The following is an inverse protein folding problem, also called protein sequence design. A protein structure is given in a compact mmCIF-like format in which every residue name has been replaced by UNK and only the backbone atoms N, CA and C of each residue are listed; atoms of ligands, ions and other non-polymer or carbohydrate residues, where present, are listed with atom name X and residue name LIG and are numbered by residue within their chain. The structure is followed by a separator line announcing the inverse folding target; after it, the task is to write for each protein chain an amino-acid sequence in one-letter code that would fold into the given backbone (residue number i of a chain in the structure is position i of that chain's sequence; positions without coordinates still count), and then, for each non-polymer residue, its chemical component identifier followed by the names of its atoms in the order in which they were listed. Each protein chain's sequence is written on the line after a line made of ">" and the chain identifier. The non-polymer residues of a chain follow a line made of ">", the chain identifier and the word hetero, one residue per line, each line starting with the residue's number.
data_IF_672882584063
#
_entry.id   IF_672882584063
#
_cell.length_a   1.000
_cell.length_b   1.000
_cell.length_c   1.000
_cell.angle_alpha   90.00
_cell.angle_beta   90.00
_cell.angle_gamma   90.00
#
_symmetry.space_group_name_H-M   'P 1'
#
loop_
_entity.id
_entity.type
_entity.pdbx_description
1 polymer ?
#
# COMPACT_ATOMS: atom_id res chain seq x y z
N UNK A 1 3.57 -28.96 -1.63
CA UNK A 1 3.64 -27.26 -0.69
C UNK A 1 5.16 -26.92 -1.35
N UNK A 2 4.54 -25.80 -2.43
CA UNK A 2 5.64 -25.36 -3.18
C UNK A 2 6.66 -23.86 -2.47
N UNK A 3 7.58 -24.01 -1.88
CA UNK A 3 8.05 -23.49 -0.73
C UNK A 3 8.69 -21.71 -1.92
N UNK A 4 8.51 -21.18 -2.17
CA UNK A 4 8.90 -19.93 -3.21
C UNK A 4 9.23 -18.57 -2.02
N UNK A 5 10.73 -18.01 -2.42
CA UNK A 5 10.60 -16.64 -1.90
C UNK A 5 11.67 -15.36 -2.18
N UNK A 6 11.96 -14.73 -1.46
CA UNK A 6 13.08 -14.25 -1.78
C UNK A 6 14.30 -13.79 -0.95
N UNK A 7 15.48 -13.99 -0.57
CA UNK A 7 16.74 -13.77 -0.16
C UNK A 7 16.81 -12.63 -0.23
N UNK A 8 16.97 -11.78 0.75
CA UNK A 8 17.92 -10.18 1.55
C UNK A 8 19.15 -10.36 1.55
N UNK A 9 19.96 -10.54 0.74
CA UNK A 9 21.62 -10.05 0.93
C UNK A 9 21.96 -9.64 0.84
N UNK A 10 23.20 -9.20 1.43
CA UNK A 10 24.10 -7.73 1.24
C UNK A 10 23.40 -6.52 1.81
N UNK A 11 22.63 -6.26 3.05
CA UNK A 11 21.67 -5.44 3.50
C UNK A 11 22.74 -4.47 4.22
N UNK A 12 22.39 -3.12 3.78
CA UNK A 12 23.10 -2.10 4.09
C UNK A 12 22.83 -0.68 4.39
N UNK A 13 22.32 -0.22 5.46
CA UNK A 13 21.68 1.39 5.48
C UNK A 13 22.02 2.55 4.27
N UNK A 14 21.35 2.88 3.88
CA UNK A 14 21.68 3.45 2.59
C UNK A 14 21.03 5.17 2.75
N UNK A 15 19.83 5.39 3.25
CA UNK A 15 18.94 6.54 3.49
C UNK A 15 18.50 6.89 4.54
N UNK A 16 17.73 7.79 5.00
CA UNK A 16 16.72 8.47 6.21
C UNK A 16 16.24 9.60 5.76
N UNK A 17 15.34 9.16 5.80
CA UNK A 17 13.71 10.38 5.91
C UNK A 17 12.70 10.20 6.71
N UNK A 18 11.75 11.51 7.25
CA UNK A 18 10.42 11.03 7.23
C UNK A 18 9.55 10.39 6.69
N UNK A 19 8.46 9.86 7.65
CA UNK A 19 7.56 9.03 6.93
C UNK A 19 6.23 8.83 7.74
N UNK A 20 4.66 8.92 7.25
CA UNK A 20 3.96 8.52 7.76
C UNK A 20 3.90 7.32 8.50
N UNK A 21 3.88 6.60 9.59
CA UNK A 21 4.14 5.18 9.83
C UNK A 21 2.71 4.55 10.02
N UNK A 22 2.06 3.76 9.14
CA UNK A 22 0.26 3.06 9.92
C UNK A 22 0.28 3.05 11.05
N UNK A 23 1.48 1.76 11.28
CA UNK A 23 1.14 0.95 12.55
C UNK A 23 1.24 2.12 14.12
N UNK A 24 2.20 3.35 13.82
CA UNK A 24 2.58 4.12 15.02
C UNK A 24 1.74 5.19 15.10
N UNK A 25 0.89 5.44 14.00
CA UNK A 25 -0.35 6.64 13.53
C UNK A 25 0.48 7.81 13.94
N UNK A 26 1.72 8.15 13.36
CA UNK A 26 2.45 9.08 13.55
C UNK A 26 4.17 9.19 12.57
N UNK A 27 4.20 10.95 12.59
CA UNK A 27 5.48 11.22 11.66
C UNK A 27 6.53 10.27 12.55
N UNK A 28 7.90 9.27 11.72
CA UNK A 28 8.66 9.05 11.97
C UNK A 28 9.74 9.20 10.73
N UNK A 29 11.03 8.54 11.69
CA UNK A 29 12.13 8.75 10.95
C UNK A 29 12.03 7.07 10.23
N UNK A 30 12.04 6.84 9.29
CA UNK A 30 12.45 5.88 8.52
C UNK A 30 13.92 5.54 7.89
N UNK A 31 14.48 4.22 7.91
CA UNK A 31 15.63 4.15 7.71
C UNK A 31 15.37 3.20 6.42
N UNK A 32 16.10 3.93 5.02
CA UNK A 32 16.06 2.95 4.19
C UNK A 32 17.39 1.86 3.70
N UNK A 33 17.02 0.73 3.93
CA UNK A 33 18.42 -0.70 3.49
C UNK A 33 18.35 -1.48 2.25
N UNK A 34 18.99 -1.00 1.55
CA UNK A 34 19.73 -1.71 0.19
C UNK A 34 19.61 -2.95 0.63
N UNK A 35 19.00 -4.00 -0.31
CA UNK A 35 19.44 -4.93 -0.91
C UNK A 35 19.67 -6.04 -1.62
N UNK A 36 20.44 -6.97 -2.17
CA UNK A 36 20.29 -8.02 -3.12
C UNK A 36 18.79 -8.75 -2.61
N UNK A 37 17.76 -8.71 -3.89
CA UNK A 37 16.71 -9.37 -3.40
C UNK A 37 17.26 -10.81 -4.74
N UNK A 38 17.43 -12.00 -4.05
CA UNK A 38 17.22 -13.14 -5.08
C UNK A 38 15.94 -14.28 -4.48
N UNK A 39 15.61 -14.50 -5.92
CA UNK A 39 14.23 -15.23 -6.05
C UNK A 39 14.66 -17.13 -5.48
N UNK A 40 14.23 -17.67 -4.46
CA UNK A 40 14.89 -18.78 -4.22
C UNK A 40 13.27 -20.02 -4.78
N UNK A 41 13.81 -20.96 -4.77
CA UNK A 41 12.72 -22.40 -4.99
C UNK A 41 13.54 -23.49 -4.15
N UNK A 42 12.59 -23.62 -3.27
CA UNK A 42 13.34 -24.84 -2.25
C UNK A 42 14.29 -24.84 -1.80
N UNK A 43 14.57 -23.34 -1.58
CA UNK A 43 16.12 -22.36 -0.79
C UNK A 43 16.74 -22.57 -1.52
N UNK A 44 17.11 -23.11 -2.89
CA UNK A 44 18.10 -22.92 -4.03
C UNK A 44 17.92 -21.52 -4.40
N UNK A 45 19.08 -20.99 -4.21
CA UNK A 45 18.92 -18.96 -4.84
C UNK A 45 19.41 -19.51 -6.60
N UNK A 46 17.81 -19.06 -7.19
CA UNK A 46 17.78 -19.32 -8.62
C UNK A 46 18.28 -18.06 -9.64
N UNK A 47 17.49 -16.54 -9.04
CA UNK A 47 17.79 -15.79 -10.48
C UNK A 47 18.04 -14.41 -8.92
N UNK A 48 18.65 -13.39 -9.15
CA UNK A 48 19.01 -12.06 -8.86
C UNK A 48 17.80 -11.35 -9.37
N UNK A 49 16.96 -10.60 -8.35
CA UNK A 49 15.82 -9.61 -9.07
C UNK A 49 16.19 -8.32 -8.91
N UNK A 50 17.80 -8.09 -8.31
CA UNK A 50 18.16 -6.05 -8.38
C UNK A 50 18.29 -6.09 -7.05
N UNK A 51 18.84 -5.22 -7.42
CA UNK A 51 18.84 -3.87 -6.15
C UNK A 51 17.32 -3.27 -5.68
N UNK A 52 16.89 -3.77 -4.42
CA UNK A 52 15.93 -2.94 -3.72
C UNK A 52 16.14 -2.19 -2.52
N UNK A 53 15.75 -1.15 -2.20
CA UNK A 53 15.72 -0.17 -1.05
C UNK A 53 13.76 -0.66 -0.21
N UNK A 54 14.09 -0.85 0.99
CA UNK A 54 13.24 -1.42 2.13
C UNK A 54 13.19 -0.24 2.98
N UNK A 55 11.97 0.20 3.35
CA UNK A 55 12.11 1.39 4.48
C UNK A 55 11.41 0.81 5.28
N UNK A 56 12.09 0.81 6.72
CA UNK A 56 11.54 0.27 7.87
C UNK A 56 11.42 1.33 8.74
N UNK A 57 10.38 1.30 9.56
CA UNK A 57 10.23 2.48 10.64
C UNK A 57 11.32 2.42 12.04
N UNK A 58 11.92 3.87 12.51
CA UNK A 58 12.74 3.60 13.49
C UNK A 58 12.45 2.88 14.82
N UNK A 59 10.59 2.94 14.96
CA UNK A 59 10.78 2.59 15.92
C UNK A 59 9.67 1.78 15.95
N UNK A 60 8.94 1.09 15.30
CA UNK A 60 8.65 -0.37 15.14
C UNK A 60 8.75 -1.10 14.41
N UNK A 61 10.15 -0.97 13.39
CA UNK A 61 10.83 -2.06 12.78
C UNK A 61 9.98 -2.21 11.27
N UNK A 62 8.56 -2.16 11.41
CA UNK A 62 7.70 -1.95 10.26
C UNK A 62 8.06 -1.69 9.02
N UNK A 63 8.39 -2.41 7.86
CA UNK A 63 7.89 -2.04 6.67
C UNK A 63 7.50 -0.57 6.21
N UNK A 64 7.49 0.58 6.03
CA UNK A 64 6.48 1.84 5.62
C UNK A 64 5.94 1.38 4.14
N UNK A 65 6.59 0.76 3.57
CA UNK A 65 6.69 0.60 1.84
C UNK A 65 5.80 -0.67 2.13
N UNK A 66 5.07 -1.40 2.78
CA UNK A 66 4.35 -2.38 2.97
C UNK A 66 3.02 -1.98 2.46
N UNK A 67 2.40 -0.97 2.99
CA UNK A 67 1.15 -0.69 2.47
C UNK A 67 1.21 0.03 1.40
N UNK A 68 1.34 -0.79 0.13
CA UNK A 68 0.57 -0.85 -1.13
C UNK A 68 -0.79 0.00 -1.10
N UNK A 69 -1.33 0.83 -1.37
CA UNK A 69 -2.29 1.36 -1.38
C UNK A 69 -3.17 0.64 -2.72
N UNK A 70 -4.75 0.19 -2.71
CA UNK A 70 -4.95 -0.35 -3.72
C UNK A 70 -4.93 0.54 -4.99
N UNK A 71 -4.82 0.11 -6.33
CA UNK A 71 -4.56 0.88 -7.34
C UNK A 71 -5.75 1.13 -7.17
N UNK A 72 -5.99 2.93 -7.70
CA UNK A 72 -7.22 3.49 -7.97
C UNK A 72 -8.27 2.84 -9.18
N UNK A 73 -8.04 2.25 -10.31
CA UNK A 73 -9.01 2.09 -10.86
C UNK A 73 -9.05 0.55 -10.52
N UNK A 74 -8.93 -0.12 -9.58
CA UNK A 74 -9.38 -1.66 -8.70
C UNK A 74 -10.62 -0.91 -8.26
N UNK A 75 -10.30 -0.42 -7.24
CA UNK A 75 -11.67 0.28 -6.51
C UNK A 75 -12.60 0.96 -7.10
N UNK A 76 -12.50 1.65 -8.58
CA UNK A 76 -13.78 2.47 -9.23
C UNK A 76 -13.75 1.23 -9.93
N UNK A 77 -13.83 0.30 -10.58
CA UNK A 77 -14.04 -1.44 -11.40
C UNK A 77 -14.89 -1.96 -10.21
N UNK A 78 -14.54 -2.15 -8.63
CA UNK A 78 -15.05 -2.85 -7.93
C UNK A 78 -16.11 -1.98 -7.46
N UNK A 79 -16.49 -0.84 -7.42
CA UNK A 79 -17.75 -0.02 -7.09
C UNK A 79 -18.58 0.11 -8.50
N UNK A 80 -18.22 -0.15 -9.66
CA UNK A 80 -18.85 -0.10 -10.72
C UNK A 80 -19.90 -2.07 -10.71
N UNK A 81 -18.62 -2.34 -10.80
CA UNK A 81 -19.45 -4.04 -10.19
C UNK A 81 -20.51 -4.03 -9.45
N UNK A 82 -20.32 -3.65 -8.26
CA UNK A 82 -21.09 -3.91 -7.11
C UNK A 82 -22.72 -2.82 -7.49
N UNK A 83 -22.24 -1.70 -8.16
CA UNK A 83 -23.58 -1.41 -8.68
C UNK A 83 -24.42 -1.67 -10.19
N UNK A 84 -23.26 -2.71 -10.68
CA UNK A 84 -24.13 -3.72 -11.74
C UNK A 84 -24.81 -4.81 -10.99
N UNK A 85 -24.36 -4.69 -10.15
CA UNK A 85 -25.25 -6.12 -9.28
C UNK A 85 -26.81 -5.52 -8.54
N UNK A 86 -26.50 -4.15 -8.07
CA UNK A 86 -27.64 -3.88 -7.53
C UNK A 86 -28.64 -3.68 -8.30
N UNK A 87 -28.31 -2.85 -9.97
CA UNK A 87 -29.15 -2.83 -11.18
C UNK A 87 -29.74 -3.76 -11.30
N UNK A 88 -28.84 -4.86 -11.72
CA UNK A 88 -29.48 -6.23 -12.05
C UNK A 88 -30.69 -6.78 -11.16
N UNK A 89 -30.32 -7.19 -10.08
CA UNK A 89 -31.02 -7.33 -8.69
C UNK A 89 -32.41 -6.78 -8.70
N UNK A 90 -32.50 -5.43 -8.93
CA UNK A 90 -33.64 -4.14 -9.14
C UNK A 90 -34.27 -4.07 -10.68
N UNK A 91 -33.33 -5.19 -11.73
CA UNK A 91 -34.06 -5.49 -12.81
C UNK A 91 -35.18 -6.48 -12.91
N UNK A 92 -35.12 -7.36 -11.55
CA UNK A 92 -35.85 -8.94 -11.02
C UNK A 92 -37.16 -7.93 -10.88
N UNK A 93 -37.23 -6.82 -10.18
CA UNK A 93 -38.66 -6.33 -10.31
C UNK A 93 -39.06 -5.47 -10.47
N UNK A 94 -38.91 -5.03 -11.73
CA UNK A 94 -39.76 -4.52 -13.21
C UNK A 94 -40.81 -5.55 -13.96
N UNK A 95 -42.07 -5.10 -14.05
CA UNK A 95 -42.63 -6.13 -15.08
C UNK A 95 -42.44 -6.14 -16.22
N UNK A 96 -42.24 -7.20 -16.55
CA UNK A 96 -41.60 -8.00 -17.63
C UNK A 96 -42.75 -7.72 -18.71
N UNK A 97 -42.62 -6.83 -19.92
CA UNK A 97 -43.45 -6.55 -21.02
C UNK A 97 -43.58 -7.70 -21.42
N UNK A 98 -44.83 -8.38 -21.20
CA UNK A 98 -45.89 -9.45 -22.00
C UNK A 98 -45.65 -11.00 -21.36
N UNK A 99 -46.65 -11.56 -21.51
CA UNK A 99 -46.89 -13.10 -21.96
C UNK A 99 -45.82 -13.77 -20.90
N UNK A 100 -44.88 -13.88 -20.22
CA UNK A 100 -44.06 -14.70 -20.07
C UNK A 100 -43.87 -14.67 -18.47
N UNK A 101 -44.85 -15.26 -17.64
CA UNK A 101 -45.07 -15.09 -16.13
C UNK A 101 -43.88 -16.39 -15.39
N UNK A 102 -42.83 -15.55 -15.71
CA UNK A 102 -41.70 -16.09 -14.94
C UNK A 102 -41.61 -15.99 -13.65
N UNK A 103 -41.87 -17.12 -12.28
CA UNK A 103 -42.12 -16.50 -11.33
C UNK A 103 -40.49 -15.77 -10.78
N UNK A 104 -40.65 -14.51 -10.40
CA UNK A 104 -39.85 -13.58 -10.02
C UNK A 104 -39.31 -14.51 -9.01
N UNK A 105 -37.86 -14.84 -8.82
CA UNK A 105 -37.27 -15.22 -7.83
C UNK A 105 -36.56 -14.13 -7.08
N UNK A 106 -37.73 -14.00 -5.81
CA UNK A 106 -37.60 -12.68 -4.93
C UNK A 106 -36.29 -12.79 -4.15
N UNK A 107 -36.06 -14.05 -4.27
CA UNK A 107 -34.45 -14.62 -2.76
C UNK A 107 -33.69 -14.40 -3.87
N UNK A 108 -33.08 -14.55 -4.96
CA UNK A 108 -32.52 -14.35 -5.87
C UNK A 108 -31.83 -12.68 -6.60
N UNK A 109 -33.21 -12.01 -6.66
CA UNK A 109 -33.03 -10.58 -6.67
C UNK A 109 -32.14 -9.83 -5.25
N UNK A 110 -32.72 -10.14 -4.21
CA UNK A 110 -32.84 -9.43 -2.90
C UNK A 110 -30.94 -10.08 -2.36
N UNK A 111 -30.74 -10.91 -2.58
CA UNK A 111 -29.18 -11.31 -2.80
C UNK A 111 -27.86 -10.49 -3.40
N UNK A 112 -28.88 -10.71 -5.01
CA UNK A 112 -27.88 -9.66 -5.85
C UNK A 112 -27.78 -8.30 -5.45
N UNK A 113 -28.83 -7.61 -4.90
CA UNK A 113 -29.00 -6.33 -4.70
C UNK A 113 -27.66 -6.28 -3.31
N UNK A 114 -27.87 -7.62 -2.24
CA UNK A 114 -27.41 -6.98 -1.43
C UNK A 114 -25.83 -7.27 -1.40
N UNK A 115 -25.44 -8.07 -2.30
CA UNK A 115 -23.93 -8.32 -2.78
C UNK A 115 -23.72 -7.02 -3.50
N UNK A 116 -24.17 -6.53 -4.25
CA UNK A 116 -23.91 -5.40 -4.58
C UNK A 116 -23.28 -4.35 -4.10
N UNK A 117 -24.26 -4.13 -2.48
CA UNK A 117 -24.42 -3.25 -1.82
C UNK A 117 -23.00 -3.10 -0.78
N UNK A 118 -23.12 -4.82 -0.42
CA UNK A 118 -21.73 -5.03 0.26
C UNK A 118 -20.05 -4.68 -0.62
N UNK A 119 -20.37 -4.66 -1.70
CA UNK A 119 -19.32 -4.60 -2.77
C UNK A 119 -19.29 -3.14 -2.95
N UNK A 120 -20.03 -2.47 -3.32
CA UNK A 120 -20.07 -0.74 -3.09
C UNK A 120 -19.29 0.08 -2.09
N UNK A 121 -19.76 -0.78 -0.54
CA UNK A 121 -19.49 -0.26 0.56
C UNK A 121 -18.36 -0.24 0.91
N UNK A 122 -17.56 -2.05 0.46
CA UNK A 122 -16.34 -2.45 1.08
C UNK A 122 -15.36 -1.45 -0.14
N UNK A 123 -15.42 -1.06 -1.26
CA UNK A 123 -14.50 -0.50 -2.08
C UNK A 123 -14.74 0.90 -1.69
N UNK A 124 -15.99 1.23 -1.49
CA UNK A 124 -15.82 2.99 -0.59
C UNK A 124 -14.68 3.27 0.30
N UNK A 125 -15.09 2.18 1.40
CA UNK A 125 -14.25 2.02 2.56
C UNK A 125 -12.96 2.14 2.62
N UNK A 126 -12.48 1.04 1.53
CA UNK A 126 -11.38 1.38 0.75
C UNK A 126 -10.51 2.42 0.41
N UNK A 127 -11.15 3.37 -0.33
CA UNK A 127 -11.04 4.40 -1.11
C UNK A 127 -10.69 5.40 0.09
N UNK A 128 -11.78 5.19 0.85
CA UNK A 128 -11.62 6.79 1.99
C UNK A 128 -10.43 6.40 2.81
N UNK A 129 -10.08 5.03 3.38
CA UNK A 129 -8.70 4.50 3.95
C UNK A 129 -7.55 5.10 2.80
N UNK A 130 -7.56 4.61 1.88
CA UNK A 130 -6.74 5.41 1.06
C UNK A 130 -6.57 6.85 1.05
N UNK A 131 -7.38 7.70 0.86
CA UNK A 131 -7.65 9.07 0.91
C UNK A 131 -7.05 9.84 2.13
N UNK A 132 -6.93 9.06 3.17
CA UNK A 132 -6.73 9.19 4.99
C UNK A 132 -5.19 9.02 4.39
N UNK A 133 -4.82 8.31 4.30
CA UNK A 133 -3.15 7.92 3.98
C UNK A 133 -2.45 8.72 3.50
N UNK A 134 -3.24 9.35 2.06
CA UNK A 134 -2.67 10.28 0.89
C UNK A 134 -2.52 11.33 1.55
N UNK A 135 -3.42 11.72 2.60
CA UNK A 135 -3.44 13.15 3.32
C UNK A 135 -2.82 12.96 4.17
N UNK A 136 -2.32 12.17 5.55
CA UNK A 136 -1.60 11.78 5.85
C UNK A 136 0.00 11.47 5.62
N UNK A 137 0.16 10.65 4.60
CA UNK A 137 1.80 11.14 3.71
C UNK A 137 2.13 13.01 3.27
N UNK A 138 1.01 13.28 3.04
CA UNK A 138 1.76 14.67 2.43
C UNK A 138 1.81 15.97 3.63
N UNK A 139 0.82 15.47 4.51
CA UNK A 139 1.33 16.46 6.11
C UNK A 139 2.54 15.63 6.60
N UNK A 140 3.55 14.84 5.95
CA UNK A 140 4.91 14.78 6.42
C UNK A 140 5.74 15.96 6.43
N UNK A 141 6.32 16.35 7.64
CA UNK A 141 7.08 17.66 7.19
C UNK A 141 9.00 16.68 7.53
N UNK A 142 9.13 17.76 6.01
CA UNK A 142 10.47 16.94 5.55
C UNK A 142 11.56 16.97 6.71
N UNK A 143 12.95 16.34 6.40
CA UNK A 143 13.85 16.65 7.61
C UNK A 143 14.21 17.76 7.23
N UNK A 144 14.75 18.70 8.35
CA UNK A 144 14.75 19.93 7.68
C UNK A 144 16.14 19.95 9.26
N UNK A 145 17.30 20.38 9.02
CA UNK A 145 17.99 20.23 9.73
C UNK A 145 19.92 20.30 9.26
N UNK A 146 20.79 20.86 9.87
CA UNK A 146 22.11 20.48 9.74
C UNK A 146 22.96 19.42 10.33
N UNK A 147 22.33 18.82 11.05
CA UNK A 147 22.69 17.39 11.83
C UNK A 147 21.94 16.34 11.34
N UNK A 148 22.90 14.88 11.29
CA UNK A 148 21.97 13.72 10.82
C UNK A 148 21.02 13.58 12.16
N UNK A 149 20.10 12.49 11.70
CA UNK A 149 19.10 12.35 12.85
C UNK A 149 19.91 10.97 13.33
N UNK A 150 20.64 10.34 13.05
CA UNK A 150 21.11 9.15 13.80
C UNK A 150 22.13 9.19 14.37
N UNK A 151 23.23 10.29 14.18
CA UNK A 151 24.36 10.21 14.78
C UNK A 151 24.39 11.73 15.46
N UNK A 152 23.65 12.51 15.34
CA UNK A 152 24.01 14.10 15.56
C UNK A 152 25.16 14.76 14.66
N UNK A 153 25.75 13.93 13.98
CA UNK A 153 27.19 14.70 13.46
C UNK A 153 26.57 15.58 12.32
N UNK A 154 27.25 17.06 12.05
CA UNK A 154 26.87 17.76 10.94
C UNK A 154 27.47 17.16 9.42
N UNK A 155 26.17 17.73 8.71
CA UNK A 155 25.81 16.60 7.14
C UNK A 155 26.43 17.88 6.54
N UNK A 156 27.46 17.67 5.51
CA UNK A 156 28.03 17.83 4.36
C UNK A 156 26.63 18.93 3.84
N UNK A 157 27.00 20.37 3.78
CA UNK A 157 26.06 20.94 2.66
C UNK A 157 26.47 20.61 1.55
N UNK A 158 25.04 19.65 0.81
CA UNK A 158 25.24 19.64 -0.34
C UNK A 158 23.58 19.63 -1.01
N UNK A 159 23.59 19.58 -2.67
CA UNK A 159 22.04 18.99 -3.14
C UNK A 159 21.12 17.78 -2.29
N UNK A 160 21.90 16.98 -1.78
CA UNK A 160 21.89 15.54 -1.14
C UNK A 160 22.68 15.76 -0.06
N UNK A 161 21.88 16.29 1.29
CA UNK A 161 22.99 15.91 2.66
C UNK A 161 23.24 14.05 3.21
N UNK A 162 24.23 14.41 3.20
CA UNK A 162 25.10 12.90 3.40
C UNK A 162 25.66 13.16 4.91
N UNK A 163 25.36 12.05 5.62
CA UNK A 163 26.36 11.65 6.97
C UNK A 163 27.79 10.70 6.09
N UNK A 164 28.94 11.12 6.65
CA UNK A 164 30.08 10.53 6.68
C UNK A 164 29.67 9.80 7.58
N UNK A 165 29.57 9.85 8.81
CA UNK A 165 29.89 9.24 10.16
C UNK A 165 28.51 7.74 9.93
N UNK A 166 27.99 7.69 9.30
CA UNK A 166 26.64 6.73 9.05
C UNK A 166 26.60 6.61 7.81
N UNK A 167 27.36 6.94 6.80
CA UNK A 167 27.49 6.53 5.36
C UNK A 167 26.10 6.31 4.98
N UNK A 168 25.28 7.31 4.73
CA UNK A 168 23.55 7.42 4.82
C UNK A 168 23.64 8.78 4.30
N UNK A 169 22.57 8.94 3.11
CA UNK A 169 21.97 10.15 2.66
C UNK A 169 20.79 10.56 3.39
N UNK A 170 20.20 11.90 3.89
CA UNK A 170 19.46 12.39 4.42
C UNK A 170 18.59 13.36 3.47
N UNK A 171 17.37 12.32 3.44
CA UNK A 171 16.73 12.53 2.06
C UNK A 171 15.63 13.73 3.05
N UNK A 172 15.33 14.91 2.35
CA UNK A 172 14.59 16.36 2.77
C UNK A 172 13.26 16.05 2.40
N UNK A 173 12.91 15.13 1.32
CA UNK A 173 11.58 14.75 0.52
C UNK A 173 11.09 13.51 0.71
#
# INVERSE_FOLDING_TARGET
>A
MIIDGRYKLFRRRVACRHVWCSVCSAQRLAIGTRHLAVYHLFFVPLMPLGRAVEWRCDTCFIQVDAFRPVRAWISGFGMLAGLFFVLFGAAGFLPAPTDVRRPVDLGFSLEMIGLGIAMVGFFAWLRHRRRRHEEAVRQVVPLAGDRCPLCAAMLAPAVRPYCAACEVDVLTR
#
